data_IF_724425942800
#
_entry.id   IF_724425942800
#
_cell.length_a   1.000
_cell.length_b   1.000
_cell.length_c   1.000
_cell.angle_alpha   90.00
_cell.angle_beta   90.00
_cell.angle_gamma   90.00
#
_symmetry.space_group_name_H-M   'P 1'
#
loop_
_entity.id
_entity.type
_entity.pdbx_description
1 polymer ?
#
# COMPACT_ATOMS: atom_id res chain seq x y z
N UNK A 1 35.69 2.55 -28.90
CA UNK A 1 34.33 2.23 -28.57
C UNK A 1 33.17 2.91 -28.00
N UNK A 2 31.94 2.79 -28.80
CA UNK A 2 31.25 3.92 -27.84
C UNK A 2 30.88 3.66 -26.84
N UNK A 3 30.90 4.47 -26.28
CA UNK A 3 30.24 4.29 -24.30
C UNK A 3 28.86 4.05 -24.40
N UNK A 4 28.92 2.93 -23.79
CA UNK A 4 27.45 2.13 -24.34
C UNK A 4 26.69 3.02 -22.90
N UNK A 5 25.86 4.08 -23.20
CA UNK A 5 25.05 4.79 -22.16
C UNK A 5 24.19 3.95 -21.40
N UNK A 6 24.38 3.32 -20.16
CA UNK A 6 23.89 2.65 -19.34
C UNK A 6 22.74 3.38 -18.68
N UNK A 7 21.34 2.68 -19.16
CA UNK A 7 19.86 2.95 -18.66
C UNK A 7 19.64 2.89 -17.30
N UNK A 8 19.78 3.74 -15.71
CA UNK A 8 19.88 3.60 -14.85
C UNK A 8 18.27 2.73 -14.65
N UNK A 9 17.32 2.73 -15.40
CA UNK A 9 16.53 2.48 -14.77
C UNK A 9 16.31 0.66 -15.16
N UNK A 10 16.85 0.40 -16.38
CA UNK A 10 16.90 -0.94 -16.54
C UNK A 10 17.73 -1.71 -15.77
N UNK A 11 19.42 -0.94 -14.99
CA UNK A 11 20.04 -1.38 -13.64
C UNK A 11 19.15 -1.70 -12.78
N UNK A 12 17.66 -0.52 -11.94
CA UNK A 12 17.24 -0.65 -11.15
C UNK A 12 16.15 -1.55 -11.61
N UNK A 13 15.25 -2.19 -12.51
CA UNK A 13 14.82 -3.37 -13.16
C UNK A 13 15.43 -4.67 -12.94
N UNK A 14 16.81 -4.99 -13.13
CA UNK A 14 17.36 -5.88 -13.11
C UNK A 14 17.70 -6.18 -11.64
N UNK A 15 18.00 -5.04 -10.93
CA UNK A 15 18.60 -5.46 -9.21
C UNK A 15 16.93 -5.66 -8.41
N UNK A 16 16.19 -4.94 -9.29
CA UNK A 16 14.81 -5.95 -8.65
C UNK A 16 14.65 -6.86 -9.18
N UNK A 17 14.46 -7.14 -10.03
CA UNK A 17 14.28 -9.06 -10.29
C UNK A 17 15.18 -10.05 -9.49
N UNK A 18 16.31 -9.35 -9.20
CA UNK A 18 17.29 -10.38 -8.72
C UNK A 18 16.59 -10.17 -7.06
N UNK A 19 16.10 -8.96 -6.43
CA UNK A 19 15.70 -8.93 -5.31
C UNK A 19 14.58 -9.95 -4.99
N UNK A 20 13.54 -9.74 -5.66
CA UNK A 20 12.25 -10.83 -6.02
C UNK A 20 12.56 -11.67 -5.97
N UNK A 21 13.71 -12.84 -6.85
CA UNK A 21 13.80 -14.15 -6.62
C UNK A 21 14.49 -14.76 -5.82
N UNK A 22 15.82 -13.81 -5.36
CA UNK A 22 16.67 -14.17 -4.31
C UNK A 22 16.69 -13.61 -2.85
N UNK A 23 16.25 -12.53 -3.04
CA UNK A 23 15.84 -11.94 -1.33
C UNK A 23 16.85 -10.56 -1.69
N UNK A 24 16.34 -8.94 -1.05
CA UNK A 24 17.15 -8.06 -1.43
C UNK A 24 18.54 -8.22 -0.17
N UNK A 25 18.65 -9.15 0.69
CA UNK A 25 19.73 -9.45 1.21
C UNK A 25 21.17 -10.03 0.21
N UNK A 26 20.64 -10.99 -0.65
CA UNK A 26 21.21 -11.07 -1.60
C UNK A 26 21.82 -10.31 -3.09
N UNK A 27 21.21 -9.39 -3.03
CA UNK A 27 21.58 -8.39 -4.02
C UNK A 27 22.85 -7.95 -3.60
N UNK A 28 24.04 -7.34 -4.65
CA UNK A 28 25.18 -6.83 -4.67
C UNK A 28 25.30 -6.18 -5.95
N UNK A 29 26.46 -4.94 -6.02
CA UNK A 29 26.72 -4.11 -7.00
C UNK A 29 27.73 -5.41 -8.00
N UNK A 30 28.33 -6.26 -8.04
CA UNK A 30 28.60 -7.21 -8.43
C UNK A 30 27.82 -7.96 -8.64
N UNK A 31 26.96 -8.89 -8.39
CA UNK A 31 25.88 -9.45 -8.92
C UNK A 31 25.23 -8.67 -10.22
N UNK A 32 24.56 -7.55 -9.78
CA UNK A 32 23.88 -6.38 -10.73
C UNK A 32 24.66 -6.16 -11.92
N UNK A 33 26.41 -6.50 -11.33
CA UNK A 33 27.39 -5.71 -13.02
C UNK A 33 26.99 -7.20 -13.76
N UNK A 34 27.18 -7.88 -13.33
CA UNK A 34 26.99 -9.78 -14.26
C UNK A 34 25.98 -10.26 -14.61
N UNK A 35 25.09 -9.61 -14.12
CA UNK A 35 23.68 -9.71 -14.35
C UNK A 35 23.12 -9.15 -15.34
N UNK A 36 23.95 -7.97 -15.90
CA UNK A 36 23.85 -6.67 -16.79
C UNK A 36 24.73 -6.68 -18.02
N UNK A 37 25.54 -7.95 -17.53
CA UNK A 37 27.59 -7.97 -18.92
C UNK A 37 27.85 -6.97 -18.50
N UNK A 38 28.14 -5.57 -17.28
CA UNK A 38 28.68 -4.49 -17.50
C UNK A 38 30.15 -4.20 -16.50
N UNK A 39 30.82 -3.50 -16.60
CA UNK A 39 31.92 -3.89 -15.34
C UNK A 39 31.38 -2.87 -13.91
N UNK A 40 31.99 -3.77 -13.18
CA UNK A 40 31.66 -3.52 -11.64
C UNK A 40 31.24 -1.76 -11.31
N UNK A 41 32.83 -1.11 -11.57
CA UNK A 41 32.45 0.05 -11.84
C UNK A 41 31.57 1.16 -12.43
N UNK A 42 30.94 0.84 -13.79
CA UNK A 42 29.94 1.11 -14.06
C UNK A 42 28.51 1.24 -13.40
N UNK A 43 28.69 0.25 -12.56
CA UNK A 43 27.43 0.22 -11.44
C UNK A 43 27.60 1.04 -10.12
N UNK A 44 28.77 1.36 -9.75
CA UNK A 44 29.36 2.25 -8.84
C UNK A 44 28.95 3.95 -9.32
N UNK A 45 29.18 4.27 -10.64
CA UNK A 45 28.41 5.48 -10.98
C UNK A 45 27.19 5.67 -10.26
N UNK A 46 26.25 4.91 -10.67
CA UNK A 46 24.94 5.00 -10.48
C UNK A 46 24.48 4.38 -8.86
N UNK A 47 25.21 3.57 -8.26
CA UNK A 47 24.59 3.34 -6.97
C UNK A 47 25.83 3.33 -6.16
N UNK A 48 26.34 4.50 -5.50
CA UNK A 48 27.68 4.34 -4.67
C UNK A 48 28.13 3.11 -3.56
N UNK A 49 27.31 3.49 -3.13
CA UNK A 49 26.83 2.10 -1.87
C UNK A 49 25.52 0.46 -2.20
N UNK A 50 26.32 -0.37 -1.56
CA UNK A 50 24.74 -1.42 -1.96
C UNK A 50 23.81 -0.65 -1.40
N UNK A 51 23.96 0.30 0.11
CA UNK A 51 22.65 0.86 0.60
C UNK A 51 22.12 1.72 -0.41
N UNK A 52 22.67 2.47 -1.29
CA UNK A 52 21.49 3.03 -2.34
C UNK A 52 21.08 2.32 -3.46
N UNK A 53 21.70 0.91 -4.05
CA UNK A 53 21.26 0.46 -4.62
C UNK A 53 19.46 -0.85 -4.01
N UNK A 54 20.23 -0.81 -2.69
CA UNK A 54 18.84 -1.11 -1.55
C UNK A 54 17.51 -0.54 -1.38
N UNK A 55 17.94 0.68 -1.10
CA UNK A 55 17.04 1.96 -1.68
C UNK A 55 16.48 2.44 -2.87
N UNK A 56 17.57 2.38 -4.02
CA UNK A 56 16.39 2.31 -5.51
C UNK A 56 15.74 1.07 -5.49
N UNK A 57 15.97 -0.35 -5.26
CA UNK A 57 14.82 -1.96 -5.28
C UNK A 57 13.81 -1.27 -4.39
N UNK A 58 13.77 -1.45 -3.24
CA UNK A 58 12.61 -0.55 -2.32
C UNK A 58 11.49 0.68 -2.89
N UNK A 59 12.24 1.54 -3.83
CA UNK A 59 11.00 2.65 -4.50
C UNK A 59 11.25 2.14 -5.67
N UNK A 60 11.63 1.01 -6.54
CA UNK A 60 10.80 0.32 -7.60
C UNK A 60 10.20 -0.45 -7.10
N UNK A 61 9.63 -1.06 -6.30
CA UNK A 61 8.77 -2.06 -5.52
C UNK A 61 7.33 -1.19 -5.25
N UNK A 62 8.05 -0.47 -4.24
CA UNK A 62 6.84 0.27 -3.93
C UNK A 62 5.74 1.46 -5.42
N UNK A 63 6.57 1.46 -6.11
CA UNK A 63 6.27 2.60 -7.47
C UNK A 63 5.50 1.42 -8.33
N UNK A 64 6.51 0.65 -8.67
CA UNK A 64 5.61 -0.49 -9.19
C UNK A 64 3.89 -0.71 -8.61
N UNK A 65 4.11 -0.89 -7.37
CA UNK A 65 3.14 -1.45 -6.68
C UNK A 65 1.91 -0.42 -6.82
N UNK A 66 2.01 1.13 -6.50
CA UNK A 66 1.38 1.92 -6.53
C UNK A 66 0.98 2.17 -7.11
N UNK A 67 1.74 2.62 -8.22
CA UNK A 67 1.44 3.03 -9.71
C UNK A 67 0.26 3.24 -10.62
N UNK A 68 0.45 2.04 -10.77
CA UNK A 68 -0.40 1.30 -11.54
C UNK A 68 -2.20 1.33 -11.19
N UNK A 69 -2.11 0.86 -9.82
CA UNK A 69 -3.94 0.83 -9.30
C UNK A 69 -4.45 2.59 -8.49
N UNK A 70 -3.09 3.13 -7.85
CA UNK A 70 -3.08 4.19 -7.15
C UNK A 70 -3.51 5.42 -7.96
N UNK A 71 -2.88 5.58 -9.29
CA UNK A 71 -3.28 6.82 -9.71
C UNK A 71 -4.44 6.73 -10.94
N UNK A 72 -5.04 5.89 -10.35
CA UNK A 72 -6.64 5.90 -11.42
C UNK A 72 -7.49 6.26 -10.28
N UNK A 73 -7.76 7.48 -9.81
CA UNK A 73 -8.84 7.49 -8.92
C UNK A 73 -9.69 8.58 -10.25
N UNK A 74 -10.74 8.03 -10.68
CA UNK A 74 -11.46 8.60 -11.49
C UNK A 74 -12.82 9.15 -10.79
N UNK A 75 -12.31 9.47 -8.96
CA UNK A 75 -13.81 10.61 -8.54
C UNK A 75 -15.10 9.50 -8.09
N UNK A 76 -15.02 8.52 -8.28
CA UNK A 76 -16.52 8.02 -8.66
C UNK A 76 -16.03 6.76 -7.14
N UNK A 77 -15.12 6.30 -6.95
CA UNK A 77 -14.77 5.35 -6.07
C UNK A 77 -14.95 5.90 -4.64
N UNK A 78 -15.30 5.09 -3.62
CA UNK A 78 -15.39 5.50 -2.52
C UNK A 78 -14.22 5.34 -1.77
N UNK A 79 -13.81 6.03 -0.63
CA UNK A 79 -12.53 6.00 0.09
C UNK A 79 -12.15 4.51 0.80
N UNK A 80 -13.21 4.08 1.13
CA UNK A 80 -12.97 2.65 1.58
C UNK A 80 -12.53 1.33 0.55
N UNK A 81 -13.38 1.77 -1.14
CA UNK A 81 -12.61 0.93 -1.40
C UNK A 81 -11.74 1.38 -2.44
N UNK A 82 -11.08 2.20 -2.50
CA UNK A 82 -9.78 2.67 -3.04
C UNK A 82 -8.48 2.35 -1.83
N UNK A 83 -9.17 2.38 -0.40
CA UNK A 83 -8.36 1.49 0.69
C UNK A 83 -8.04 0.22 0.15
N UNK A 84 -9.60 -0.43 0.09
CA UNK A 84 -9.55 -2.08 -0.02
C UNK A 84 -8.70 -2.41 -1.51
N UNK A 85 -8.60 -1.51 -2.62
CA UNK A 85 -7.89 -1.62 -3.61
C UNK A 85 -6.84 -1.72 -3.38
N UNK A 86 -6.26 -0.80 -2.69
CA UNK A 86 -4.35 -0.13 -2.45
C UNK A 86 -4.13 -1.56 -1.69
N UNK A 87 -4.60 -1.74 -0.84
CA UNK A 87 -4.07 -3.27 0.17
C UNK A 87 -3.93 -4.30 -1.09
N UNK A 88 -4.97 -4.71 -1.53
CA UNK A 88 -5.41 -5.57 -2.67
C UNK A 88 -3.79 -5.51 -3.69
N UNK A 89 -3.50 -4.47 -4.05
CA UNK A 89 -2.24 -4.36 -4.88
C UNK A 89 -1.13 -4.50 -4.38
N UNK A 90 -1.03 -3.92 -3.00
CA UNK A 90 0.15 -4.09 -2.46
C UNK A 90 0.32 -5.93 -2.10
N UNK A 91 -0.87 -6.24 -1.79
CA UNK A 91 -0.74 -7.85 -1.51
C UNK A 91 -0.05 -8.44 -2.48
N UNK A 92 -0.70 -8.27 -3.68
CA UNK A 92 -0.31 -8.93 -5.00
C UNK A 92 1.04 -9.02 -5.44
N UNK A 93 1.72 -7.80 -5.04
CA UNK A 93 2.89 -7.32 -5.51
C UNK A 93 4.13 -8.19 -4.53
N UNK A 94 3.75 -8.25 -3.37
CA UNK A 94 4.29 -9.39 -2.15
C UNK A 94 4.26 -10.73 -3.01
N UNK A 95 2.63 -11.11 -3.39
CA UNK A 95 2.54 -12.34 -3.55
C UNK A 95 3.85 -12.66 -4.72
N UNK A 96 3.59 -11.66 -5.90
CA UNK A 96 5.13 -11.93 -6.92
C UNK A 96 6.30 -12.13 -6.71
N UNK A 97 6.64 -12.43 -4.90
CA UNK A 97 7.83 -12.58 -4.75
C UNK A 97 8.44 -13.66 -4.31
N UNK A 98 9.13 -14.37 -5.03
CA UNK A 98 10.12 -15.51 -4.45
C UNK A 98 10.37 -15.76 -3.17
N UNK A 99 10.41 -15.02 -2.15
CA UNK A 99 11.03 -14.55 -0.87
C UNK A 99 9.75 -13.77 0.18
N UNK A 100 10.04 -14.15 1.40
CA UNK A 100 9.19 -13.40 2.30
C UNK A 100 10.21 -12.17 2.36
N UNK A 101 9.53 -10.74 1.65
CA UNK A 101 9.95 -9.61 1.62
C UNK A 101 10.45 -9.11 2.96
N UNK A 102 9.07 -9.01 3.76
CA UNK A 102 9.64 -8.42 5.32
C UNK A 102 10.59 -9.01 6.05
N UNK A 103 10.91 -10.51 5.67
CA UNK A 103 11.76 -11.23 6.56
C UNK A 103 13.25 -10.89 6.02
N UNK A 104 12.89 -10.63 4.81
CA UNK A 104 14.32 -10.25 4.12
C UNK A 104 15.06 -8.75 4.46
N UNK A 105 13.84 -7.89 4.78
CA UNK A 105 14.24 -6.45 5.21
C UNK A 105 14.40 -6.69 6.52
N UNK A 106 14.27 -7.33 7.62
CA UNK A 106 14.42 -7.51 8.55
C UNK A 106 16.03 -7.78 8.78
N UNK A 107 16.54 -8.54 8.05
CA UNK A 107 18.16 -9.00 8.17
C UNK A 107 18.89 -7.98 7.46
N UNK A 108 19.04 -6.79 6.88
CA UNK A 108 19.68 -5.77 6.35
C UNK A 108 20.31 -4.81 7.11
N UNK A 109 21.46 -5.27 7.16
CA UNK A 109 22.60 -4.43 7.76
C UNK A 109 22.54 -3.32 7.93
N UNK A 110 22.47 -2.58 9.11
CA UNK A 110 22.05 -0.99 9.78
C UNK A 110 22.24 0.16 8.69
N UNK A 111 23.11 0.29 7.92
CA UNK A 111 23.12 1.10 6.71
C UNK A 111 22.59 0.46 5.75
N UNK A 112 22.47 -0.25 5.49
CA UNK A 112 20.92 -0.73 4.58
C UNK A 112 19.49 -0.20 5.10
N UNK A 113 19.16 -0.63 6.38
CA UNK A 113 18.16 0.17 6.94
C UNK A 113 17.90 1.83 6.82
N UNK A 114 18.98 2.34 7.49
CA UNK A 114 18.96 3.90 7.16
C UNK A 114 18.81 4.71 6.07
N UNK A 115 19.41 3.96 5.08
CA UNK A 115 18.97 4.35 3.42
C UNK A 115 17.68 4.02 3.05
N UNK A 116 16.80 2.48 3.61
CA UNK A 116 15.52 1.95 3.38
C UNK A 116 14.77 3.49 3.76
N UNK A 117 14.62 3.67 5.47
CA UNK A 117 14.05 4.30 6.33
C UNK A 117 14.00 5.97 5.65
N UNK A 118 15.32 5.98 5.04
CA UNK A 118 15.61 7.73 4.10
C UNK A 118 14.66 7.53 3.26
N UNK A 119 14.55 6.27 2.00
CA UNK A 119 14.08 6.15 1.10
C UNK A 119 12.35 6.04 1.34
N UNK A 120 11.60 5.70 2.62
CA UNK A 120 10.22 4.61 2.96
C UNK A 120 9.49 6.31 3.92
N UNK A 121 10.26 7.14 4.11
CA UNK A 121 9.66 8.64 4.40
C UNK A 121 9.09 9.58 3.40
N UNK A 122 9.75 10.13 2.30
CA UNK A 122 9.51 10.48 1.27
C UNK A 122 8.00 9.89 0.58
N UNK A 123 8.12 8.66 0.54
CA UNK A 123 7.21 7.45 -0.25
C UNK A 123 5.88 7.58 0.54
N UNK A 124 5.89 7.32 1.87
CA UNK A 124 4.87 7.07 2.68
C UNK A 124 4.09 8.51 3.09
N UNK A 125 4.86 9.53 3.01
CA UNK A 125 4.24 11.39 3.03
C UNK A 125 3.61 11.29 1.30
N UNK A 126 3.68 10.32 0.36
CA UNK A 126 3.15 10.70 -0.68
C UNK A 126 1.72 9.81 -1.03
N UNK A 127 2.20 8.15 -0.35
CA UNK A 127 0.74 7.74 0.10
C UNK A 127 -0.03 8.16 0.82
N UNK A 128 0.43 8.98 1.39
CA UNK A 128 -0.79 9.87 3.31
C UNK A 128 -0.87 10.76 1.90
N UNK A 129 -0.30 11.82 1.56
CA UNK A 129 -1.44 12.44 0.37
C UNK A 129 -2.47 11.82 -0.39
N UNK A 130 -1.83 11.09 -1.50
CA UNK A 130 -2.89 10.33 -2.05
C UNK A 130 -4.31 10.43 -1.35
N UNK A 131 -4.13 9.12 -0.43
CA UNK A 131 -5.37 9.04 0.68
C UNK A 131 -6.13 10.25 1.21
N UNK A 132 -5.08 11.18 1.59
CA UNK A 132 -5.83 12.49 2.19
C UNK A 132 -6.69 12.80 0.68
N UNK A 133 -6.22 13.25 -0.37
CA UNK A 133 -6.90 13.16 -1.38
C UNK A 133 -8.05 13.10 -1.82
N UNK A 134 -8.23 11.42 -1.91
CA UNK A 134 -9.08 10.60 -1.82
C UNK A 134 -10.43 10.62 -0.87
N UNK A 135 -9.61 10.66 0.00
CA UNK A 135 -10.96 10.70 1.53
C UNK A 135 -11.71 12.26 1.30
N UNK A 136 -10.86 13.48 0.97
CA UNK A 136 -11.83 15.05 0.74
C UNK A 136 -12.45 14.76 -0.79
N UNK A 137 -12.24 14.23 -1.30
CA UNK A 137 -13.21 14.01 -2.96
C UNK A 137 -14.15 13.01 -2.91
N UNK A 138 -14.31 11.90 -1.93
CA UNK A 138 -15.35 11.40 -1.82
C UNK A 138 -16.53 12.05 -1.46
N UNK A 139 -17.43 11.88 -2.34
CA UNK A 139 -18.62 12.87 -1.45
C UNK A 139 -19.85 11.93 -0.37
N UNK A 140 -19.75 10.91 -0.66
CA UNK A 140 -20.31 9.74 0.55
C UNK A 140 -19.86 9.97 1.94
N UNK A 141 -18.71 10.76 2.05
CA UNK A 141 -18.00 11.06 3.24
C UNK A 141 -18.72 12.15 4.01
N UNK A 142 -19.05 11.82 5.10
CA UNK A 142 -19.80 12.92 6.05
C UNK A 142 -18.90 13.66 6.39
N UNK A 143 -18.14 14.51 5.54
CA UNK A 143 -17.03 15.53 6.22
C UNK A 143 -16.77 16.26 7.45
N UNK A 144 -18.37 16.38 8.09
CA UNK A 144 -18.18 17.00 9.20
C UNK A 144 -17.76 16.05 10.35
N UNK A 145 -17.59 14.74 10.19
CA UNK A 145 -17.00 13.47 11.00
C UNK A 145 -15.71 14.13 10.59
N UNK A 146 -14.84 14.19 10.38
CA UNK A 146 -13.12 14.51 9.77
C UNK A 146 -12.82 15.43 10.58
N UNK A 147 -12.72 15.63 11.71
CA UNK A 147 -12.53 16.46 12.71
C UNK A 147 -11.67 15.48 14.07
N UNK A 148 -10.68 15.85 14.85
CA UNK A 148 -10.07 15.31 15.99
C UNK A 148 -9.30 14.17 16.04
N UNK A 149 -9.74 13.17 16.29
CA UNK A 149 -9.28 11.97 16.18
C UNK A 149 -9.15 11.16 14.41
N UNK A 150 -10.09 11.85 13.82
CA UNK A 150 -10.66 11.32 12.11
C UNK A 150 -9.95 12.54 11.45
N UNK A 151 -9.53 13.73 11.62
CA UNK A 151 -8.91 14.16 10.76
C UNK A 151 -8.23 13.42 9.72
N UNK A 152 -7.80 14.24 8.22
CA UNK A 152 -7.54 13.24 7.55
C UNK A 152 -5.97 13.52 8.04
N UNK A 153 -5.58 14.27 8.75
CA UNK A 153 -3.74 14.08 8.89
C UNK A 153 -3.69 12.73 10.16
N UNK A 154 -4.56 12.39 10.97
CA UNK A 154 -4.54 11.67 11.88
C UNK A 154 -4.73 9.97 11.15
N UNK A 155 -5.91 10.15 10.08
CA UNK A 155 -6.64 8.86 9.72
C UNK A 155 -5.78 7.98 9.14
N UNK A 156 -5.24 9.06 7.59
CA UNK A 156 -4.94 8.23 6.74
C UNK A 156 -3.55 7.66 7.20
N UNK A 157 -2.56 8.31 8.08
CA UNK A 157 -1.27 7.53 8.23
C UNK A 157 -1.60 6.54 9.15
N UNK A 158 -2.61 6.50 9.85
CA UNK A 158 -3.36 5.24 10.74
C UNK A 158 -3.61 4.23 9.36
N UNK A 159 -4.32 4.05 8.72
CA UNK A 159 -5.18 3.34 7.63
C UNK A 159 -3.73 2.48 7.24
N UNK A 160 -2.77 3.66 6.70
CA UNK A 160 -1.22 3.03 5.72
C UNK A 160 -0.90 2.02 6.80
N UNK A 161 -0.74 2.44 8.33
CA UNK A 161 0.05 1.77 9.12
C UNK A 161 -0.47 0.56 9.38
N UNK A 162 -1.90 1.01 9.52
CA UNK A 162 -3.02 -0.94 9.74
C UNK A 162 -2.65 -2.20 8.33
N UNK A 163 -2.79 -1.25 7.19
CA UNK A 163 -2.44 -2.01 5.99
C UNK A 163 -0.98 -2.64 6.00
N UNK A 164 -0.03 -1.58 6.29
CA UNK A 164 1.42 -2.54 6.10
C UNK A 164 1.42 -3.42 7.15
N UNK A 165 1.00 -3.45 8.48
CA UNK A 165 0.60 -4.25 9.63
C UNK A 165 -0.07 -5.77 8.75
N UNK A 166 -1.39 -5.46 8.74
CA UNK A 166 -1.86 -6.60 8.35
C UNK A 166 -1.08 -7.19 7.10
N UNK A 167 -0.34 -6.99 6.36
CA UNK A 167 0.41 -7.44 5.17
C UNK A 167 1.73 -8.18 5.49
N UNK A 168 2.42 -8.03 6.69
CA UNK A 168 3.55 -8.28 7.74
C UNK A 168 3.31 -9.54 8.19
N UNK A 169 1.86 -9.15 8.96
CA UNK A 169 0.89 -11.00 9.56
C UNK A 169 0.09 -11.90 8.87
N UNK A 170 -0.12 -11.51 7.28
CA UNK A 170 -1.08 -12.08 6.68
C UNK A 170 -2.49 -11.96 7.15
N UNK A 171 -2.63 -11.40 8.04
CA UNK A 171 -4.10 -11.09 8.64
C UNK A 171 -4.91 -10.36 7.40
N UNK A 172 -6.17 -10.14 7.57
CA UNK A 172 -7.43 -9.36 7.17
C UNK A 172 -7.05 -8.31 7.39
N UNK A 173 -8.04 -7.38 6.52
CA UNK A 173 -8.39 -6.25 7.11
C UNK A 173 -9.45 -5.36 6.97
N UNK A 174 -10.26 -6.58 7.00
CA UNK A 174 -12.30 -6.52 6.83
C UNK A 174 -12.41 -5.46 8.13
N UNK A 175 -12.07 -5.95 9.70
CA UNK A 175 -12.39 -5.03 10.71
C UNK A 175 -12.03 -3.55 10.38
N UNK A 176 -10.89 -3.00 9.74
CA UNK A 176 -10.13 -1.25 9.30
C UNK A 176 -11.31 -1.20 8.23
N UNK A 177 -11.84 -1.57 7.43
CA UNK A 177 -12.98 -1.17 6.59
C UNK A 177 -14.13 -0.92 6.88
N UNK A 178 -15.04 -2.43 7.82
CA UNK A 178 -15.78 -1.88 8.15
C UNK A 178 -16.13 -1.03 9.27
N UNK A 179 -14.80 -0.25 10.08
CA UNK A 179 -14.65 0.60 11.37
C UNK A 179 -14.66 1.92 10.26
N UNK A 180 -13.99 1.97 8.80
CA UNK A 180 -14.20 3.43 8.08
C UNK A 180 -15.60 3.45 8.11
N UNK A 181 -16.13 2.50 7.07
CA UNK A 181 -17.86 2.53 6.57
C UNK A 181 -18.56 3.05 7.35
N UNK A 182 -18.68 2.56 9.11
CA UNK A 182 -19.34 2.90 10.11
C UNK A 182 -19.28 4.54 10.26
N UNK A 183 -17.64 4.66 10.57
CA UNK A 183 -17.15 6.12 11.16
C UNK A 183 -16.97 7.48 9.95
N UNK A 184 -17.11 6.89 8.57
CA UNK A 184 -17.00 8.42 7.66
C UNK A 184 -18.03 8.24 6.59
N UNK A 185 -19.24 7.15 6.94
CA UNK A 185 -20.43 7.28 5.97
C UNK A 185 -21.81 7.53 6.90
N UNK A 186 -22.73 7.82 6.17
CA UNK A 186 -23.94 7.84 6.79
C UNK A 186 -24.64 6.16 7.03
N UNK A 187 -24.97 5.55 8.02
CA UNK A 187 -25.83 4.34 8.34
C UNK A 187 -26.94 4.60 7.24
N UNK A 188 -26.50 3.33 5.98
CA UNK A 188 -28.01 2.88 5.25
C UNK A 188 -29.18 2.62 5.62
N UNK A 189 -30.04 3.43 6.50
CA UNK A 189 -30.91 2.99 7.18
C UNK A 189 -31.61 1.42 6.65
N UNK A 190 -31.53 0.56 6.99
CA UNK A 190 -31.76 -0.98 6.62
C UNK A 190 -33.45 -0.37 6.61
N UNK A 191 -34.22 -0.50 5.30
CA UNK A 191 -35.76 -0.86 5.28
C UNK A 191 -36.03 -0.93 6.36
N UNK A 192 -36.41 -1.50 7.13
CA UNK A 192 -37.26 -2.04 7.87
C UNK A 192 -38.49 -1.73 7.85
N UNK A 193 -39.06 -2.91 7.11
CA UNK A 193 -40.23 -2.83 6.54
C UNK A 193 -41.53 -3.18 8.16
N UNK A 194 -41.86 -2.13 8.26
CA UNK A 194 -42.77 -2.19 9.14
C UNK A 194 -43.89 -3.39 8.95
N UNK A 195 -43.96 -3.79 9.33
CA UNK A 195 -44.94 -5.54 9.40
C UNK A 195 -46.02 -4.41 10.25
N UNK A 196 -46.88 -4.04 9.45
CA UNK A 196 -48.32 -3.64 10.17
C UNK A 196 -48.92 -5.08 10.47
N UNK A 197 -48.39 -4.97 11.94
CA UNK A 197 -49.75 -6.44 13.22
C UNK A 197 -50.89 -5.13 12.80
N UNK A 198 -51.95 -6.30 11.84
CA UNK A 198 -53.42 -6.14 12.21
C UNK A 198 -53.73 -6.95 13.14
N UNK A 199 -54.42 -5.96 13.72
CA UNK A 199 -55.26 -6.02 14.88
C UNK A 199 -56.44 -7.08 14.36
N UNK A 200 -56.34 -8.13 14.99
CA UNK A 200 -57.29 -9.23 14.94
C UNK A 200 -58.70 -8.59 15.90
N UNK A 201 -59.77 -8.91 15.16
CA UNK A 201 -61.08 -8.47 16.10
C UNK A 201 -61.20 -9.13 17.22
N UNK A 202 -61.83 -9.17 18.45
CA UNK A 202 -62.46 -9.61 19.34
C UNK A 202 -63.75 -10.15 19.07
N UNK A 203 -63.75 -11.62 19.22
CA UNK A 203 -64.84 -12.41 19.21
C UNK A 203 -65.37 -12.67 20.50
N UNK A 204 -65.95 -11.93 21.51
CA UNK A 204 -66.66 -12.29 22.29
C UNK A 204 -67.91 -13.61 21.78
N UNK A 205 -68.02 -14.20 22.16
CA UNK A 205 -69.64 -14.94 22.56
C UNK A 205 -69.47 -15.92 23.64
N UNK A 206 -70.44 -15.69 24.91
CA UNK A 206 -71.25 -16.41 25.21
C UNK A 206 -71.02 -17.84 25.04
N UNK A 207 -71.01 -18.79 26.56
CA UNK A 207 -71.32 -19.78 27.28
C UNK A 207 -70.35 -20.71 28.22
#
# INVERSE_FOLDING_TARGET
MPKQVIDKDKLVDQAYSIAAREGISALSVRKLAAACGIAVGSVYMYFPTKADLTAAVFRRFFGQALFEECCRVDGSESFVDYVRKLRGALGEALAQMDVDWFAEMRRLPRSEHEALEAARGPMLAHMEQGLQHVLEADPAVVHSRLVGALSPEKLCPFVLGTIFTSLMEGSDCEPLFALLDASLYEAVADGVASGSVAAAPDEMKDC
#
